data_IF_406523589466
#
_entry.id   IF_406523589466
#
_cell.length_a   1.000
_cell.length_b   1.000
_cell.length_c   1.000
_cell.angle_alpha   90.00
_cell.angle_beta   90.00
_cell.angle_gamma   90.00
#
_symmetry.space_group_name_H-M   'P 1'
#
loop_
_entity.id
_entity.type
_entity.pdbx_description
1 polymer ?
#
# COMPACT_ATOMS: atom_id res chain seq x y z
N UNK A 1 -27.32 -18.34 30.47
CA UNK A 1 -27.27 -18.18 30.06
C UNK A 1 -26.70 -18.01 28.97
N UNK A 2 -26.97 -17.62 28.81
CA UNK A 2 -27.22 -17.45 27.85
C UNK A 2 -26.11 -16.79 27.24
N UNK A 3 -25.19 -16.86 26.89
CA UNK A 3 -24.06 -16.46 26.36
C UNK A 3 -24.92 -15.31 25.16
N UNK A 4 -25.83 -15.64 24.72
CA UNK A 4 -26.47 -14.57 23.64
C UNK A 4 -26.65 -12.84 24.33
N UNK A 5 -26.95 -12.74 25.50
CA UNK A 5 -27.23 -11.61 26.47
C UNK A 5 -25.85 -11.18 26.71
N UNK A 6 -24.90 -12.42 27.02
CA UNK A 6 -23.75 -11.00 27.47
C UNK A 6 -23.01 -9.84 26.39
N UNK A 7 -23.39 -8.53 27.30
CA UNK A 7 -22.51 -7.35 26.39
C UNK A 7 -21.34 -7.35 26.09
N UNK A 8 -20.47 -8.19 26.73
CA UNK A 8 -18.95 -8.06 26.98
C UNK A 8 -18.70 -8.97 25.41
N UNK A 9 -19.42 -10.26 25.16
CA UNK A 9 -19.26 -10.92 23.98
C UNK A 9 -19.48 -10.09 23.29
N UNK A 10 -20.75 -9.83 23.07
CA UNK A 10 -21.61 -8.87 21.88
C UNK A 10 -20.50 -7.74 21.43
N UNK A 11 -19.95 -6.63 22.22
CA UNK A 11 -19.05 -5.87 22.32
C UNK A 11 -17.77 -6.52 21.46
N UNK A 12 -17.44 -7.85 22.28
CA UNK A 12 -16.21 -8.80 21.20
C UNK A 12 -16.63 -9.07 20.01
N UNK A 13 -17.50 -9.22 19.55
CA UNK A 13 -17.79 -9.78 18.21
C UNK A 13 -18.06 -8.58 17.36
N UNK A 14 -18.98 -7.54 17.41
CA UNK A 14 -18.68 -6.00 16.80
C UNK A 14 -17.63 -5.94 16.66
N UNK A 15 -16.48 -5.63 17.60
CA UNK A 15 -14.99 -5.41 17.46
C UNK A 15 -14.31 -6.12 16.25
N UNK A 16 -14.74 -7.21 16.67
CA UNK A 16 -13.64 -8.33 15.17
C UNK A 16 -14.21 -7.83 13.82
N UNK A 17 -16.02 -8.24 14.00
CA UNK A 17 -16.26 -7.49 12.58
C UNK A 17 -16.10 -6.36 12.16
N UNK A 18 -15.67 -5.21 12.79
CA UNK A 18 -15.14 -4.28 12.73
C UNK A 18 -13.70 -4.15 11.77
N UNK A 19 -12.69 -4.78 12.86
CA UNK A 19 -11.56 -5.13 12.29
C UNK A 19 -11.65 -6.16 11.19
N UNK A 20 -12.32 -6.82 10.50
CA UNK A 20 -12.45 -7.25 9.62
C UNK A 20 -12.80 -6.61 8.62
N UNK A 21 -12.96 -5.94 8.84
CA UNK A 21 -13.85 -4.85 7.70
C UNK A 21 -12.85 -3.71 7.37
N UNK A 22 -12.17 -3.15 8.58
CA UNK A 22 -11.02 -2.47 8.31
C UNK A 22 -9.90 -3.32 7.34
N UNK A 23 -9.45 -4.57 7.51
CA UNK A 23 -8.17 -5.24 6.78
C UNK A 23 -8.48 -5.47 5.56
N UNK A 24 -10.24 -6.06 5.20
CA UNK A 24 -10.60 -6.12 3.85
C UNK A 24 -9.95 -4.69 2.96
N UNK A 25 -11.26 -3.47 3.58
CA UNK A 25 -10.50 -2.21 3.14
C UNK A 25 -9.07 -1.41 3.01
N UNK A 26 -8.14 -1.95 3.84
CA UNK A 26 -6.67 -2.01 3.83
C UNK A 26 -5.90 -2.54 2.81
N UNK A 27 -6.49 -4.18 2.86
CA UNK A 27 -6.01 -5.17 1.26
C UNK A 27 -6.70 -4.54 0.14
N UNK A 28 -7.42 -3.85 -0.15
CA UNK A 28 -7.84 -3.43 -1.44
C UNK A 28 -7.07 -2.32 -1.93
N UNK A 29 -7.07 -1.38 -0.76
CA UNK A 29 -5.88 0.28 -0.83
C UNK A 29 -4.49 -0.47 -1.26
N UNK A 30 -4.40 -1.64 -0.73
CA UNK A 30 -2.75 -1.87 -0.83
C UNK A 30 -2.67 -2.47 -2.01
N UNK A 31 -3.60 -3.43 -2.60
CA UNK A 31 -3.74 -4.07 -4.00
C UNK A 31 -3.74 -2.86 -5.37
N UNK A 32 -4.05 -2.29 -5.07
CA UNK A 32 -4.42 -0.89 -5.83
C UNK A 32 -3.50 -0.31 -6.15
N UNK A 33 -2.75 -0.12 -4.82
CA UNK A 33 -1.32 0.66 -4.70
C UNK A 33 -0.08 -0.20 -5.42
N UNK A 34 0.02 -1.45 -4.98
CA UNK A 34 1.08 -2.18 -5.62
C UNK A 34 0.61 -2.10 -7.38
N UNK A 35 -0.45 -1.74 -8.02
CA UNK A 35 -0.66 -2.00 -9.51
C UNK A 35 -0.22 -0.60 -10.12
N UNK A 36 -0.53 0.24 -9.10
CA UNK A 36 -0.09 1.71 -9.70
C UNK A 36 1.56 1.56 -9.33
N UNK A 37 2.49 1.11 -8.51
CA UNK A 37 3.63 1.16 -7.86
C UNK A 37 4.87 0.10 -9.74
N UNK A 38 3.42 -1.15 -9.68
CA UNK A 38 4.01 -1.45 -11.12
C UNK A 38 3.86 -1.10 -12.40
N UNK A 39 3.09 -0.21 -12.23
CA UNK A 39 2.80 0.49 -13.77
C UNK A 39 4.14 1.57 -13.67
N UNK A 40 3.76 2.55 -12.96
CA UNK A 40 4.94 3.27 -12.63
C UNK A 40 6.58 3.26 -12.74
N UNK A 41 6.41 2.12 -11.46
CA UNK A 41 7.79 2.29 -11.06
C UNK A 41 8.47 0.63 -12.13
N UNK A 42 8.02 0.34 -12.89
CA UNK A 42 8.20 -0.78 -14.16
C UNK A 42 8.25 -1.99 -13.07
N UNK A 43 8.24 -2.26 -11.95
CA UNK A 43 8.36 -3.42 -11.03
C UNK A 43 7.47 -4.51 -11.32
N UNK A 44 7.38 -5.82 -11.22
CA UNK A 44 6.48 -6.80 -11.23
C UNK A 44 5.85 -6.38 -9.79
N UNK A 45 4.06 -6.98 -9.78
CA UNK A 45 3.67 -7.51 -8.21
C UNK A 45 4.04 -7.36 -7.10
N UNK A 46 5.12 -8.64 -7.11
CA UNK A 46 5.85 -8.99 -5.94
C UNK A 46 6.65 -7.68 -5.65
N UNK A 47 7.74 -7.61 -6.32
CA UNK A 47 8.15 -6.04 -6.15
C UNK A 47 7.48 -4.96 -5.60
N UNK A 48 6.74 -4.59 -6.23
CA UNK A 48 5.46 -3.76 -5.78
C UNK A 48 5.06 -3.84 -4.51
N UNK A 49 4.80 -4.94 -4.11
CA UNK A 49 4.07 -4.95 -2.15
C UNK A 49 5.77 -5.10 -1.81
N UNK A 50 6.84 -6.03 -2.24
CA UNK A 50 7.87 -5.01 -1.63
C UNK A 50 8.17 -3.66 -1.36
N UNK A 51 8.44 -2.96 -2.57
CA UNK A 51 8.45 -1.59 -2.36
C UNK A 51 7.91 -0.96 -1.53
N UNK A 52 6.40 -1.04 -1.21
CA UNK A 52 5.56 -0.71 -0.69
C UNK A 52 6.03 -0.74 1.22
N UNK A 53 6.35 -1.87 1.28
CA UNK A 53 6.33 -2.40 2.69
C UNK A 53 7.87 -1.50 3.30
N UNK A 54 8.52 -1.38 2.26
CA UNK A 54 10.06 -1.05 2.56
C UNK A 54 9.96 0.72 2.68
N UNK A 55 9.14 1.30 1.83
CA UNK A 55 8.59 2.82 1.87
C UNK A 55 8.04 2.76 3.20
N UNK A 56 7.40 2.00 3.38
CA UNK A 56 6.26 2.01 4.79
C UNK A 56 7.25 2.08 5.89
N UNK A 57 8.54 1.13 5.85
CA UNK A 57 9.28 0.99 6.92
C UNK A 57 10.51 2.10 7.23
N UNK A 58 10.71 2.78 5.95
CA UNK A 58 11.85 3.87 5.58
C UNK A 58 11.42 4.72 6.45
N UNK A 59 10.19 5.41 6.21
CA UNK A 59 9.46 6.76 6.54
C UNK A 59 8.70 6.61 7.47
N UNK A 60 8.67 5.50 7.98
CA UNK A 60 7.76 4.95 9.22
C UNK A 60 6.23 5.54 9.24
N UNK A 61 5.46 5.58 8.26
CA UNK A 61 4.22 5.38 8.18
C UNK A 61 3.41 4.20 7.63
N UNK A 62 2.36 4.22 8.08
CA UNK A 62 1.87 2.73 8.08
C UNK A 62 1.65 2.65 6.83
N UNK A 63 1.58 1.36 6.47
CA UNK A 63 1.56 0.55 5.09
C UNK A 63 0.33 1.36 4.52
N UNK A 64 -0.98 1.56 4.72
CA UNK A 64 -2.19 1.83 4.33
C UNK A 64 -2.12 3.10 4.19
N UNK A 65 -1.65 4.13 5.00
CA UNK A 65 -1.38 5.80 4.31
C UNK A 65 -0.17 5.40 3.12
N UNK A 66 0.61 4.98 3.00
CA UNK A 66 1.30 4.65 1.98
C UNK A 66 0.51 4.56 0.55
N UNK A 67 -0.08 3.41 1.04
CA UNK A 67 -0.80 2.86 -0.07
C UNK A 67 -1.82 3.87 -0.87
N UNK A 68 -2.16 4.63 0.69
CA UNK A 68 -3.30 6.07 -0.07
C UNK A 68 -2.67 6.86 -0.95
N UNK A 69 -1.11 7.15 -0.34
CA UNK A 69 -0.58 8.09 -1.08
C UNK A 69 -0.26 8.00 -2.62
N UNK A 70 0.17 6.31 -2.88
CA UNK A 70 0.27 5.94 -4.22
C UNK A 70 -0.77 5.96 -4.92
N UNK A 71 -1.65 5.90 -4.41
CA UNK A 71 -3.10 6.21 -5.22
C UNK A 71 -3.56 7.78 -5.60
N UNK A 72 -3.08 8.69 -4.64
CA UNK A 72 -3.37 9.78 -5.00
C UNK A 72 -2.41 10.41 -6.04
N UNK A 73 -1.01 9.70 -5.87
CA UNK A 73 -0.14 10.02 -6.92
C UNK A 73 -0.31 9.49 -8.50
N UNK A 74 -0.74 8.54 -8.32
CA UNK A 74 -1.17 7.71 -9.55
C UNK A 74 -2.19 8.91 -10.22
N UNK A 75 -3.26 9.63 -9.45
CA UNK A 75 -4.38 10.20 -10.20
C UNK A 75 -3.28 11.62 -10.20
N UNK A 76 -2.75 12.22 -9.39
CA UNK A 76 -2.55 13.80 -9.69
C UNK A 76 -1.03 14.17 -10.08
N UNK A 77 -0.06 13.09 -9.45
CA UNK A 77 1.06 13.09 -9.82
C UNK A 77 1.65 13.91 -8.57
N UNK A 78 0.99 14.10 -7.34
CA UNK A 78 1.45 14.88 -6.19
C UNK A 78 2.23 13.90 -5.06
N UNK A 79 3.09 13.90 -4.65
CA UNK A 79 3.43 13.00 -3.75
C UNK A 79 4.14 14.13 -2.58
N UNK A 80 4.25 13.69 -1.58
CA UNK A 80 4.76 14.39 -0.55
C UNK A 80 6.64 14.06 -0.54
N UNK A 81 7.21 14.85 -0.28
CA UNK A 81 8.62 14.31 -0.47
C UNK A 81 9.61 13.80 0.25
N UNK A 82 8.77 13.40 1.60
CA UNK A 82 9.85 12.04 1.90
C UNK A 82 9.70 10.88 1.30
N UNK A 83 8.54 10.78 1.20
CA UNK A 83 7.47 9.90 0.59
C UNK A 83 8.23 9.60 -0.91
N UNK A 84 8.53 10.63 -1.43
CA UNK A 84 9.03 10.42 -2.75
C UNK A 84 10.38 9.84 -2.94
N UNK A 85 11.03 10.20 -1.95
CA UNK A 85 12.79 10.09 -1.84
C UNK A 85 13.04 8.64 -1.29
N UNK A 86 12.03 8.12 -0.52
CA UNK A 86 11.74 6.64 -0.08
C UNK A 86 11.41 5.90 -1.36
N UNK A 87 10.64 6.21 -1.96
CA UNK A 87 10.29 5.08 -2.78
C UNK A 87 11.17 5.32 -4.42
N UNK A 88 11.98 6.29 -4.53
CA UNK A 88 13.06 6.45 -5.19
C UNK A 88 14.06 5.75 -5.05
N UNK A 89 14.21 5.90 -3.81
CA UNK A 89 15.29 5.33 -2.94
C UNK A 89 15.22 3.46 -3.21
N UNK A 90 13.84 3.11 -3.38
CA UNK A 90 13.90 1.86 -3.08
C UNK A 90 13.50 1.12 -4.63
N UNK A 91 12.96 1.78 -5.54
CA UNK A 91 12.57 1.60 -6.92
C UNK A 91 14.40 1.20 -7.19
N UNK A 92 15.26 2.40 -6.96
CA UNK A 92 16.19 2.13 -7.33
C UNK A 92 17.21 1.02 -6.98
N UNK A 93 16.95 0.31 -5.79
CA UNK A 93 17.67 -0.95 -5.35
C UNK A 93 16.53 -2.51 -5.92
N UNK A 94 15.54 -2.19 -6.25
CA UNK A 94 14.71 -3.19 -6.70
C UNK A 94 14.39 -3.53 -8.01
N UNK A 95 14.14 -1.66 -8.67
CA UNK A 95 13.52 -1.74 -9.91
C UNK A 95 14.39 -2.03 -10.94
N UNK A 96 14.07 -2.28 -12.25
CA UNK A 96 14.82 -3.10 -13.02
C UNK A 96 14.49 -1.87 -13.85
N UNK A 97 14.22 -1.50 -13.74
CA UNK A 97 15.14 -0.25 -13.57
C UNK A 97 15.18 -0.14 -14.96
N UNK A 98 15.13 -0.95 -15.68
CA UNK A 98 14.87 -0.57 -16.69
C UNK A 98 14.20 -0.60 -17.70
N UNK A 99 13.63 -0.15 -17.38
CA UNK A 99 13.08 -0.38 -18.22
C UNK A 99 12.54 0.00 -18.75
N UNK A 100 11.99 -0.23 -19.38
CA UNK A 100 11.52 0.62 -20.28
C UNK A 100 11.33 1.59 -20.67
N UNK A 101 11.13 2.18 -19.32
CA UNK A 101 11.10 3.15 -19.79
C UNK A 101 11.37 4.07 -20.95
N UNK A 102 12.38 3.57 -20.92
CA UNK A 102 12.89 3.69 -22.09
C UNK A 102 12.54 3.99 -23.37
N UNK A 103 12.18 3.27 -23.46
CA UNK A 103 11.75 2.73 -24.49
C UNK A 103 11.00 3.72 -25.24
N UNK A 104 10.49 3.86 -24.69
CA UNK A 104 10.03 4.10 -25.49
C UNK A 104 10.11 4.99 -26.41
N UNK A 105 10.73 5.19 -26.35
CA UNK A 105 10.81 6.03 -27.42
C UNK A 105 10.93 5.33 -28.27
N UNK A 106 10.81 5.06 -28.45
CA UNK A 106 11.24 4.25 -28.79
C UNK A 106 11.17 3.95 -29.56
#
# INVERSE_FOLDING_TARGET
MTADGDPEQLFRLQEQVRQLKEAVVSHAVVDQAIGVVVVLGAVSPDEGWIVLKEVSQHTNIKLRNVAETMLIWGRTGVMPPEIRAALEDTLDRHGPTCVPRALPEG
#
